data_IF_449378384956
#
_entry.id   IF_449378384956
#
_cell.length_a   1.000
_cell.length_b   1.000
_cell.length_c   1.000
_cell.angle_alpha   90.00
_cell.angle_beta   90.00
_cell.angle_gamma   90.00
#
_symmetry.space_group_name_H-M   'P 1'
#
loop_
_entity.id
_entity.type
_entity.pdbx_description
1 polymer ?
#
# COMPACT_ATOMS: atom_id res chain seq x y z
N UNK A 1 -9.74 20.80 -13.35
CA UNK A 1 -7.92 21.01 -13.16
C UNK A 1 -7.76 20.27 -11.57
N UNK A 2 -8.04 19.19 -11.64
CA UNK A 2 -8.11 18.56 -10.27
C UNK A 2 -6.61 18.19 -9.75
N UNK A 3 -5.92 18.87 -8.94
CA UNK A 3 -4.63 18.62 -8.68
C UNK A 3 -5.41 18.49 -6.97
N UNK A 4 -5.46 17.22 -6.93
CA UNK A 4 -5.85 16.71 -5.64
C UNK A 4 -4.47 16.31 -4.53
N UNK A 5 -4.25 17.12 -4.34
CA UNK A 5 -2.89 17.07 -2.99
C UNK A 5 -3.07 16.27 -1.68
N UNK A 6 -3.84 14.89 -1.61
CA UNK A 6 -3.80 14.26 -0.71
C UNK A 6 -3.69 13.07 -0.83
N UNK A 7 -3.65 12.50 -1.86
CA UNK A 7 -3.19 10.57 -1.87
C UNK A 7 -1.81 10.41 -1.32
N UNK A 8 -1.01 10.98 -0.64
CA UNK A 8 0.07 10.18 -0.58
C UNK A 8 0.13 9.89 0.85
N UNK A 9 0.62 8.72 1.66
CA UNK A 9 0.12 8.10 2.80
C UNK A 9 1.63 8.16 3.36
N UNK A 10 1.68 8.29 4.67
CA UNK A 10 2.87 7.74 5.12
C UNK A 10 2.71 6.10 5.80
N UNK A 11 4.56 5.85 6.26
CA UNK A 11 4.41 4.55 6.88
C UNK A 11 3.50 4.43 7.85
N UNK A 12 3.15 5.49 8.74
CA UNK A 12 2.29 5.54 9.80
C UNK A 12 1.08 5.17 9.01
N UNK A 13 0.18 6.03 8.55
CA UNK A 13 -1.06 6.41 8.04
C UNK A 13 -1.19 5.09 7.22
N UNK A 14 -0.23 3.84 6.42
CA UNK A 14 -0.54 3.05 5.38
C UNK A 14 -0.55 2.37 6.39
N UNK A 15 0.03 2.00 7.97
CA UNK A 15 -0.06 1.09 8.80
C UNK A 15 -1.83 0.93 9.61
N UNK A 16 -1.92 2.66 9.80
CA UNK A 16 -3.01 2.60 10.29
C UNK A 16 -4.42 1.88 8.96
N UNK A 17 -4.28 2.34 7.85
CA UNK A 17 -4.93 2.58 6.73
C UNK A 17 -5.31 0.44 6.68
N UNK A 18 -3.87 0.07 6.16
CA UNK A 18 -4.02 -1.51 6.51
C UNK A 18 -4.36 -2.33 7.44
N UNK A 19 -4.20 -1.68 8.54
CA UNK A 19 -4.22 -2.63 9.79
C UNK A 19 -3.34 -3.39 10.32
N UNK A 20 -2.06 -3.04 9.65
CA UNK A 20 -0.88 -3.87 9.87
C UNK A 20 -0.28 -3.33 10.43
N UNK A 21 0.75 -4.10 11.76
CA UNK A 21 1.65 -3.13 12.47
C UNK A 21 2.83 -2.69 11.40
N UNK A 22 3.95 -1.73 11.77
CA UNK A 22 4.96 -1.13 11.36
C UNK A 22 6.00 -1.81 10.70
N UNK A 23 6.01 -2.98 12.04
CA UNK A 23 7.38 -3.68 11.59
C UNK A 23 6.72 -4.93 10.76
N UNK A 24 5.34 -5.26 10.41
CA UNK A 24 5.52 -6.11 9.22
C UNK A 24 5.77 -4.86 7.65
N UNK A 25 4.88 -3.97 7.70
CA UNK A 25 5.34 -2.85 6.66
C UNK A 25 6.48 -2.71 6.36
N UNK A 26 7.13 -2.39 7.45
CA UNK A 26 8.64 -1.97 6.70
C UNK A 26 9.42 -3.29 6.14
N UNK A 27 9.17 -4.85 6.61
CA UNK A 27 9.74 -5.51 5.85
C UNK A 27 9.14 -5.96 4.21
N UNK A 28 7.98 -5.93 4.53
CA UNK A 28 6.78 -5.48 2.91
C UNK A 28 8.06 -4.12 2.20
N UNK A 29 8.03 -3.15 2.74
CA UNK A 29 8.62 -2.19 2.02
C UNK A 29 10.48 -2.49 1.63
N UNK A 30 10.92 -3.38 2.98
CA UNK A 30 12.27 -3.84 2.18
C UNK A 30 12.11 -4.70 1.41
N UNK A 31 11.27 -5.89 1.20
CA UNK A 31 11.51 -7.25 0.22
C UNK A 31 10.59 -6.58 -1.28
N UNK A 32 10.60 -4.93 -1.34
CA UNK A 32 9.71 -4.33 -2.51
C UNK A 32 8.41 -5.11 -2.47
N UNK A 33 7.68 -5.46 -1.74
CA UNK A 33 6.33 -6.14 -2.12
C UNK A 33 5.04 -5.49 -2.02
N UNK A 34 5.50 -3.86 -1.25
CA UNK A 34 4.13 -3.09 -1.48
C UNK A 34 4.73 -1.56 -2.29
N UNK A 35 4.21 -1.23 -3.11
CA UNK A 35 4.43 -0.13 -3.79
C UNK A 35 4.77 1.08 -3.02
N UNK A 36 6.16 1.45 -2.81
CA UNK A 36 6.93 2.78 -1.96
C UNK A 36 7.23 3.86 -2.71
N UNK A 37 7.41 5.22 -2.61
CA UNK A 37 8.14 5.71 -3.02
C UNK A 37 8.87 6.32 -2.34
N UNK A 38 10.65 6.67 -2.02
CA UNK A 38 11.53 6.97 -1.30
C UNK A 38 11.60 8.13 -1.66
N UNK A 39 11.47 9.49 -0.94
CA UNK A 39 11.59 10.75 -1.18
C UNK A 39 12.76 11.42 -0.17
N UNK A 40 13.87 11.57 -0.66
CA UNK A 40 14.79 11.84 0.64
C UNK A 40 15.24 11.00 1.56
N UNK A 41 14.84 11.39 2.50
CA UNK A 41 15.07 10.48 3.51
C UNK A 41 13.43 9.78 4.07
N UNK A 42 12.21 10.08 3.98
CA UNK A 42 10.89 9.18 4.04
C UNK A 42 10.61 8.49 2.89
N UNK A 43 9.73 7.83 3.64
CA UNK A 43 9.18 6.57 2.63
C UNK A 43 8.03 7.55 2.15
N UNK A 44 6.79 7.50 1.06
CA UNK A 44 5.66 7.67 0.61
C UNK A 44 5.11 6.48 -0.07
N UNK A 45 3.95 6.53 0.59
CA UNK A 45 3.00 5.54 -0.35
C UNK A 45 1.64 6.25 -1.08
N UNK A 46 1.75 5.99 -2.43
CA UNK A 46 0.56 6.62 -3.22
C UNK A 46 -0.95 6.09 -2.88
N UNK A 47 -2.20 6.66 -2.25
CA UNK A 47 -3.26 5.29 -2.23
C UNK A 47 -3.70 4.57 -2.85
N UNK A 48 -4.01 5.29 -4.32
CA UNK A 48 -4.68 4.69 -5.40
C UNK A 48 -3.26 3.92 -6.08
N UNK A 49 -2.17 3.57 -6.00
CA UNK A 49 -0.87 2.62 -5.83
C UNK A 49 -1.34 1.63 -4.95
N UNK A 50 -1.64 1.67 -3.75
CA UNK A 50 -1.89 0.75 -2.55
C UNK A 50 -3.12 0.09 -2.79
N UNK A 51 -4.04 0.99 -3.21
CA UNK A 51 -5.33 0.08 -3.45
C UNK A 51 -5.11 -0.86 -4.91
N UNK A 52 -4.79 -0.32 -6.04
CA UNK A 52 -4.63 -1.27 -6.51
C UNK A 52 -3.59 -2.63 -6.54
N UNK A 53 -2.64 -2.03 -5.42
CA UNK A 53 -1.82 -3.33 -5.39
C UNK A 53 -2.38 -4.34 -4.17
N UNK A 54 -3.63 -4.09 -3.18
CA UNK A 54 -4.80 -5.01 -2.73
C UNK A 54 -5.39 -5.77 -3.55
N UNK A 55 -5.82 -5.14 -4.98
CA UNK A 55 -6.55 -5.62 -5.46
C UNK A 55 -6.16 -6.66 -6.39
N UNK A 56 -4.58 -6.30 -6.88
CA UNK A 56 -3.83 -7.33 -7.46
C UNK A 56 -3.36 -8.57 -5.95
N UNK A 57 -3.20 -7.88 -5.35
CA UNK A 57 -2.61 -9.32 -4.00
C UNK A 57 -4.08 -9.80 -3.74
N UNK A 58 -5.28 -9.81 -4.16
CA UNK A 58 -6.88 -10.43 -3.27
C UNK A 58 -6.73 -10.98 -4.62
N UNK A 59 -6.07 -11.15 -5.75
CA UNK A 59 -6.45 -12.19 -6.63
C UNK A 59 -5.87 -13.28 -6.41
N UNK A 60 -5.06 -13.46 -5.75
CA UNK A 60 -4.24 -15.39 -5.10
C UNK A 60 -5.40 -15.52 -4.30
N UNK A 61 -6.40 -15.11 -3.99
CA UNK A 61 -7.48 -16.18 -3.32
C UNK A 61 -8.40 -16.74 -4.81
N UNK A 62 -8.24 -17.72 -5.26
CA UNK A 62 -9.15 -18.39 -5.98
C UNK A 62 -10.12 -18.86 -5.04
N UNK A 63 -10.66 -17.98 -4.39
CA UNK A 63 -12.18 -18.54 -3.81
C UNK A 63 -13.13 -18.46 -4.79
N UNK A 64 -13.39 -19.82 -5.51
CA UNK A 64 -14.19 -20.46 -6.13
C UNK A 64 -15.73 -19.90 -5.84
N UNK A 65 -16.27 -19.19 -6.19
CA UNK A 65 -17.55 -19.13 -6.19
C UNK A 65 -18.20 -19.70 -7.21
N UNK A 66 -18.09 -20.48 -7.64
CA UNK A 66 -19.05 -21.85 -8.75
C UNK A 66 -20.83 -21.22 -8.65
N UNK A 67 -21.26 -20.33 -9.82
CA UNK A 67 -22.61 -20.33 -10.09
C UNK A 67 -22.85 -21.28 -10.62
#
# INVERSE_FOLDING_TARGET
MDEKPGDVLTIDELSAYLKIPKSTLYKLVREGKVPCQKIGRHWRFRKEAIDRWLEETHGDTKDGGNE
#
